data_IF_204233467293
#
_entry.id   IF_204233467293
#
_cell.length_a   1.000
_cell.length_b   1.000
_cell.length_c   1.000
_cell.angle_alpha   90.00
_cell.angle_beta   90.00
_cell.angle_gamma   90.00
#
_symmetry.space_group_name_H-M   'P 1'
#
loop_
_entity.id
_entity.type
_entity.pdbx_description
1 polymer ?
#
# COMPACT_ATOMS: atom_id res chain seq x y z
N UNK A 1 38.52 -28.65 20.78
CA UNK A 1 37.69 -27.63 21.28
C UNK A 1 37.70 -25.93 21.37
N UNK A 2 38.78 -25.23 21.18
CA UNK A 2 39.18 -23.55 21.16
C UNK A 2 38.47 -23.18 19.73
N UNK A 3 38.86 -23.81 19.04
CA UNK A 3 38.43 -23.50 17.88
C UNK A 3 36.88 -22.97 17.29
N UNK A 4 35.91 -24.63 17.86
CA UNK A 4 34.49 -24.24 17.43
C UNK A 4 34.29 -23.56 18.47
N UNK A 5 34.81 -22.81 19.74
CA UNK A 5 33.88 -21.91 20.65
C UNK A 5 34.45 -20.43 19.51
N UNK A 6 35.23 -20.78 19.12
CA UNK A 6 35.53 -19.19 18.25
C UNK A 6 34.25 -19.14 17.04
N UNK A 7 34.58 -19.98 16.19
CA UNK A 7 33.40 -19.92 15.18
C UNK A 7 31.79 -19.98 15.64
N UNK A 8 31.58 -20.47 16.83
CA UNK A 8 29.93 -20.24 17.15
C UNK A 8 29.72 -18.63 17.50
N UNK A 9 30.59 -17.89 18.29
CA UNK A 9 30.24 -16.46 18.74
C UNK A 9 30.82 -15.91 17.34
N UNK A 10 30.83 -16.10 16.35
CA UNK A 10 31.20 -15.36 14.91
C UNK A 10 30.18 -15.51 14.04
N UNK A 11 29.01 -16.95 14.56
CA UNK A 11 28.05 -16.92 13.55
C UNK A 11 27.16 -15.97 14.57
N UNK A 12 27.17 -15.92 16.13
CA UNK A 12 25.99 -15.32 16.62
C UNK A 12 25.93 -14.05 16.21
N UNK A 13 26.58 -12.98 15.66
CA UNK A 13 26.99 -11.46 15.12
C UNK A 13 26.13 -11.02 14.27
N UNK A 14 25.55 -12.19 13.16
CA UNK A 14 25.05 -11.64 12.28
C UNK A 14 23.17 -11.73 12.75
N UNK A 15 22.86 -10.92 13.76
CA UNK A 15 21.40 -10.54 13.58
C UNK A 15 20.97 -9.77 12.67
N UNK A 16 20.76 -10.02 11.17
CA UNK A 16 20.14 -9.05 10.31
C UNK A 16 19.22 -8.23 10.88
N UNK A 17 19.24 -7.00 11.53
CA UNK A 17 17.66 -6.09 11.90
C UNK A 17 17.44 -6.19 10.97
N UNK A 18 16.36 -6.96 10.59
CA UNK A 18 15.28 -6.66 9.50
C UNK A 18 14.33 -5.39 9.77
N UNK A 19 14.85 -4.28 9.81
CA UNK A 19 14.18 -3.44 10.09
C UNK A 19 13.20 -2.50 9.01
N UNK A 20 11.72 -3.05 9.35
CA UNK A 20 10.42 -3.11 8.42
C UNK A 20 10.68 -1.37 8.28
N UNK A 21 10.81 -0.99 6.78
CA UNK A 21 11.57 0.18 6.39
C UNK A 21 9.91 1.27 6.24
N UNK A 22 9.86 2.04 7.49
CA UNK A 22 8.92 2.88 7.21
C UNK A 22 8.28 3.44 6.14
N UNK A 23 7.19 3.35 5.55
CA UNK A 23 6.65 4.59 4.17
C UNK A 23 7.47 5.99 5.04
N UNK A 24 7.47 5.71 3.62
CA UNK A 24 8.63 7.49 3.30
C UNK A 24 7.92 8.91 4.11
N UNK A 25 8.57 8.93 4.73
CA UNK A 25 7.76 10.26 4.74
C UNK A 25 7.70 11.43 4.06
N UNK A 26 8.38 11.75 2.88
CA UNK A 26 8.55 12.71 2.24
C UNK A 26 7.79 12.39 1.22
N UNK A 27 7.48 13.35 0.19
CA UNK A 27 6.30 13.09 -1.33
C UNK A 27 7.39 12.36 -2.18
N UNK A 28 7.10 11.68 -3.09
CA UNK A 28 7.78 11.13 -4.06
C UNK A 28 6.59 10.88 -5.19
N UNK A 29 7.36 11.84 -6.62
CA UNK A 29 6.90 12.05 -7.71
C UNK A 29 6.17 11.03 -7.96
N UNK A 30 5.20 10.39 -8.61
CA UNK A 30 4.34 9.72 -9.36
C UNK A 30 3.85 10.16 -10.41
N UNK A 31 5.14 9.00 -11.89
CA UNK A 31 3.98 9.85 -13.07
C UNK A 31 2.84 8.88 -13.68
N UNK A 32 1.84 9.43 -14.62
CA UNK A 32 0.27 9.38 -15.04
C UNK A 32 1.47 8.98 -16.54
N UNK A 33 0.30 7.62 -17.04
CA UNK A 33 0.27 7.41 -18.72
C UNK A 33 0.63 8.63 -19.72
N UNK A 34 -0.05 9.12 -19.33
CA UNK A 34 0.16 10.81 -20.65
C UNK A 34 1.11 11.33 -20.10
N UNK A 35 1.88 10.72 -19.37
CA UNK A 35 3.30 11.54 -19.26
C UNK A 35 3.45 12.70 -17.79
N UNK A 36 2.38 12.94 -17.58
CA UNK A 36 2.17 14.22 -16.50
C UNK A 36 2.37 13.69 -15.13
N UNK A 37 2.92 14.45 -14.03
CA UNK A 37 3.82 14.27 -13.06
C UNK A 37 2.73 14.64 -11.42
N UNK A 38 2.63 13.85 -10.39
CA UNK A 38 2.14 14.72 -9.16
C UNK A 38 2.44 14.19 -8.16
N UNK A 39 2.61 14.68 -6.86
CA UNK A 39 3.79 14.69 -5.91
C UNK A 39 2.48 14.05 -4.58
N UNK A 40 2.70 12.87 -4.20
CA UNK A 40 1.90 11.84 -3.11
C UNK A 40 2.76 11.84 -2.14
N UNK A 41 2.61 10.81 -1.09
CA UNK A 41 2.80 10.04 -0.02
C UNK A 41 2.39 8.77 -0.49
N UNK A 42 3.65 7.82 -0.23
CA UNK A 42 3.58 6.48 0.21
C UNK A 42 3.15 6.13 1.51
N UNK A 43 2.17 5.53 2.11
CA UNK A 43 1.85 5.17 3.34
C UNK A 43 1.75 3.66 3.61
N UNK A 44 1.65 3.08 4.74
CA UNK A 44 1.16 1.96 5.11
C UNK A 44 2.70 1.03 5.05
N UNK A 45 2.72 0.12 4.85
CA UNK A 45 3.41 -1.42 4.93
C UNK A 45 3.62 -2.55 4.17
N UNK A 46 4.13 -3.50 4.54
CA UNK A 46 4.56 -4.87 3.14
C UNK A 46 2.90 -5.24 3.54
N UNK A 47 1.70 -5.38 4.44
CA UNK A 47 0.78 -5.73 4.36
C UNK A 47 -0.68 -5.23 3.73
N UNK A 48 -0.21 -3.94 4.00
CA UNK A 48 -1.18 -2.95 2.86
C UNK A 48 -0.52 -1.38 2.80
N UNK A 49 -0.54 -1.07 1.72
CA UNK A 49 -0.05 0.33 1.09
C UNK A 49 -0.60 1.44 -0.02
N UNK A 50 -1.13 2.18 0.34
CA UNK A 50 -1.79 3.05 -0.23
C UNK A 50 -0.49 4.54 -0.49
N UNK A 51 -1.13 5.39 -1.69
CA UNK A 51 -0.92 6.69 -1.76
C UNK A 51 -1.72 7.98 -1.19
N UNK A 52 -1.23 9.04 -1.06
CA UNK A 52 -2.24 9.86 -0.20
C UNK A 52 -1.51 11.32 -0.76
N UNK A 53 -2.59 12.55 -1.02
CA UNK A 53 -2.51 13.10 -1.34
C UNK A 53 -1.98 14.32 0.10
N UNK A 54 -1.30 15.38 -0.29
CA UNK A 54 -1.16 16.53 1.07
C UNK A 54 -2.47 16.60 1.68
N UNK A 55 -3.31 16.75 0.82
CA UNK A 55 -4.90 16.99 1.51
C UNK A 55 -5.74 16.10 2.19
N UNK A 56 -4.73 14.36 1.92
CA UNK A 56 -5.28 13.50 2.66
C UNK A 56 -5.99 12.42 1.50
N UNK A 57 -6.46 12.55 0.64
CA UNK A 57 -7.10 11.87 -0.04
C UNK A 57 -6.50 10.36 -0.86
N UNK A 58 -7.00 9.58 -0.98
CA UNK A 58 -6.21 7.99 -1.08
C UNK A 58 -6.36 8.13 -2.39
N UNK A 59 -5.36 7.27 -3.05
CA UNK A 59 -4.82 7.39 -4.47
C UNK A 59 -5.04 5.67 -4.51
N UNK A 60 -5.26 5.43 -5.82
CA UNK A 60 -5.11 3.94 -6.78
C UNK A 60 -4.27 3.62 -8.03
N UNK A 61 -3.51 3.00 -8.03
CA UNK A 61 -3.69 3.02 -10.22
C UNK A 61 -4.79 2.14 -10.37
N UNK A 62 -5.54 2.30 -11.63
CA UNK A 62 -6.43 1.65 -12.33
C UNK A 62 -5.65 0.66 -12.78
N UNK A 63 -6.30 -0.63 -12.89
CA UNK A 63 -5.96 -1.43 -13.99
C UNK A 63 -6.14 -1.28 -14.97
N UNK A 64 -7.48 -0.84 -15.58
CA UNK A 64 -8.17 -0.25 -16.59
C UNK A 64 -7.43 0.76 -17.11
N UNK A 65 -7.18 1.70 -17.04
CA UNK A 65 -7.38 2.98 -17.89
C UNK A 65 -5.08 3.62 -17.49
N UNK A 66 -4.41 2.47 -16.26
CA UNK A 66 -3.27 2.86 -16.24
C UNK A 66 -3.03 4.43 -15.52
N UNK A 67 -4.43 4.87 -15.23
CA UNK A 67 -4.02 6.31 -14.54
C UNK A 67 -4.03 6.24 -12.53
N UNK A 68 -3.76 6.91 -12.26
CA UNK A 68 -3.55 7.01 -10.50
C UNK A 68 -5.06 7.64 -10.50
N UNK A 69 -5.91 7.26 -9.81
CA UNK A 69 -7.23 7.85 -9.46
C UNK A 69 -7.73 7.97 -8.15
N UNK A 70 -8.76 8.62 -7.74
CA UNK A 70 -9.40 8.60 -6.45
C UNK A 70 -9.93 7.38 -5.92
N UNK A 71 -9.47 6.89 -4.86
CA UNK A 71 -10.25 5.51 -4.62
C UNK A 71 -11.37 5.92 -3.66
N UNK A 72 -11.96 4.95 -4.35
CA UNK A 72 -12.97 4.71 -3.51
C UNK A 72 -13.56 3.22 -2.76
N UNK A 73 -14.12 3.19 -1.49
CA UNK A 73 -14.39 2.21 -0.75
C UNK A 73 -15.17 1.27 -1.14
N UNK A 74 -14.95 -0.24 -1.82
CA UNK A 74 -16.44 -1.24 -1.81
C UNK A 74 -16.13 -2.33 -1.14
N UNK A 75 -17.22 -2.90 -0.66
CA UNK A 75 -17.41 -4.24 0.09
C UNK A 75 -17.40 -5.26 -0.48
N UNK A 76 -16.95 -6.12 -0.76
CA UNK A 76 -16.62 -7.40 -1.42
C UNK A 76 -17.98 -8.30 -1.19
N UNK A 77 -17.98 -9.55 -1.94
CA UNK A 77 -19.33 -10.57 -0.77
C UNK A 77 -18.92 -10.91 -0.02
N UNK A 78 -17.70 -11.02 0.68
CA UNK A 78 -17.42 -11.45 2.13
C UNK A 78 -17.65 -10.16 3.16
N UNK A 79 -18.02 -8.79 2.87
CA UNK A 79 -17.90 -8.05 3.66
C UNK A 79 -16.64 -7.34 4.28
N UNK A 80 -15.61 -7.83 3.03
CA UNK A 80 -14.53 -7.06 3.37
C UNK A 80 -14.28 -5.16 2.63
N UNK A 81 -13.67 -4.80 3.39
CA UNK A 81 -13.19 -3.34 2.62
C UNK A 81 -12.45 -3.79 1.78
N UNK A 82 -12.35 -2.88 0.48
CA UNK A 82 -11.49 -2.83 -0.76
C UNK A 82 -11.43 -1.35 -1.37
N UNK A 83 -10.31 -1.03 -1.82
CA UNK A 83 -10.30 0.59 -2.34
C UNK A 83 -9.94 0.03 -3.99
N UNK A 84 -11.17 0.57 -4.62
CA UNK A 84 -11.79 0.56 -5.93
C UNK A 84 -10.95 1.73 -6.54
N UNK A 85 -10.52 1.83 -7.89
CA UNK A 85 -10.56 3.07 -8.75
C UNK A 85 -11.59 4.07 -9.32
N UNK A 86 -12.12 5.02 -8.79
CA UNK A 86 -13.32 5.95 -8.60
C UNK A 86 -13.51 6.24 -10.28
N UNK A 87 -12.32 6.55 -11.19
CA UNK A 87 -12.56 7.09 -12.63
C UNK A 87 -12.06 7.93 -12.93
N UNK A 88 -11.65 8.84 -11.56
CA UNK A 88 -11.38 10.16 -11.63
C UNK A 88 -10.19 10.66 -11.72
N UNK A 89 -9.42 10.70 -11.91
CA UNK A 89 -8.08 10.59 -12.50
C UNK A 89 -7.29 11.92 -11.62
N UNK A 90 -5.88 11.52 -10.78
CA UNK A 90 -5.55 13.03 -10.34
C UNK A 90 -5.02 13.72 -11.51
N UNK A 91 -5.08 14.68 -11.79
CA UNK A 91 -4.45 15.94 -12.47
C UNK A 91 -3.54 17.12 -11.82
N UNK A 92 -3.06 16.95 -12.74
CA UNK A 92 -1.90 18.38 -12.20
C UNK A 92 -2.27 19.55 -11.55
N UNK A 93 -1.82 19.81 -10.68
CA UNK A 93 -2.68 21.63 -9.88
C UNK A 93 -2.77 22.34 -10.79
N UNK A 94 -3.49 23.19 -11.65
CA UNK A 94 -3.86 23.40 -12.71
C UNK A 94 -4.82 23.55 -13.77
N UNK A 95 -4.86 22.07 -13.91
CA UNK A 95 -5.94 22.02 -14.85
C UNK A 95 -7.14 21.05 -14.37
N UNK A 96 -7.93 22.15 -13.87
CA UNK A 96 -9.31 21.40 -13.23
C UNK A 96 -10.29 21.35 -13.93
N UNK A 97 -10.11 20.04 -14.64
CA UNK A 97 -11.44 18.62 -15.11
C UNK A 97 -12.03 18.50 -13.66
N UNK A 98 -11.80 18.95 -12.43
CA UNK A 98 -12.85 18.24 -11.52
C UNK A 98 -14.57 19.52 -12.03
N UNK A 99 -14.94 19.26 -12.25
CA UNK A 99 -16.76 19.97 -11.92
C UNK A 99 -16.61 20.48 -10.91
N UNK A 100 -16.89 21.59 -10.12
CA UNK A 100 -17.10 22.31 -8.72
C UNK A 100 -17.84 21.50 -8.12
N UNK A 101 -18.88 20.56 -8.56
CA UNK A 101 -19.76 19.90 -7.95
C UNK A 101 -19.45 18.54 -7.40
N UNK A 102 -18.10 17.87 -8.15
CA UNK A 102 -17.75 16.34 -7.89
C UNK A 102 -16.86 16.56 -5.98
N UNK A 103 -17.70 16.22 -5.16
CA UNK A 103 -17.29 15.32 -3.88
C UNK A 103 -16.14 14.35 -4.00
N UNK A 104 -15.15 14.94 -3.77
CA UNK A 104 -13.54 13.67 -3.86
C UNK A 104 -13.83 12.89 -2.77
N UNK A 105 -14.04 11.32 -2.86
CA UNK A 105 -14.05 10.42 -1.65
C UNK A 105 -13.41 10.71 -0.14
N UNK A 106 -14.07 10.90 0.79
CA UNK A 106 -13.29 10.60 1.89
C UNK A 106 -13.13 9.57 3.09
N UNK A 107 -11.72 8.65 2.56
CA UNK A 107 -11.44 7.52 2.58
C UNK A 107 -10.55 7.65 4.37
N UNK A 108 -11.43 7.37 5.48
CA UNK A 108 -10.77 7.58 6.64
C UNK A 108 -10.21 7.06 7.15
N UNK A 109 -9.05 7.62 8.26
CA UNK A 109 -7.87 6.39 8.98
C UNK A 109 -8.32 4.84 9.50
N UNK A 110 -9.64 5.16 9.73
CA UNK A 110 -10.24 3.80 10.54
C UNK A 110 -10.80 2.63 9.48
N UNK A 111 -11.18 3.04 8.17
CA UNK A 111 -11.47 2.16 7.36
C UNK A 111 -10.14 1.60 6.43
N UNK A 112 -9.31 2.71 6.48
CA UNK A 112 -7.85 2.35 5.98
C UNK A 112 -7.24 1.19 6.57
N UNK A 113 -7.21 1.45 8.22
CA UNK A 113 -7.27 0.17 8.98
C UNK A 113 -7.86 -1.12 9.11
N UNK A 114 -9.64 -1.26 8.86
CA UNK A 114 -9.62 -2.34 8.40
C UNK A 114 -9.46 -3.11 7.52
N UNK A 115 -8.83 -2.37 6.32
CA UNK A 115 -7.94 -3.45 4.97
C UNK A 115 -6.80 -3.74 5.56
N UNK A 116 -6.23 -3.17 6.37
CA UNK A 116 -5.02 -3.56 6.61
C UNK A 116 -5.41 -4.56 7.62
N UNK A 117 -6.10 -4.94 8.51
CA UNK A 117 -6.36 -5.77 9.54
C UNK A 117 -6.45 -7.14 8.85
N UNK A 118 -7.72 -6.78 7.58
CA UNK A 118 -8.36 -7.76 6.74
C UNK A 118 -7.16 -9.10 6.28
N UNK A 119 -6.34 -7.99 5.32
CA UNK A 119 -5.30 -8.12 4.51
C UNK A 119 -4.07 -8.98 5.59
N UNK A 120 -3.38 -8.42 6.39
CA UNK A 120 -2.47 -9.28 7.38
C UNK A 120 -3.38 -10.56 7.91
N UNK A 121 -4.28 -10.96 8.68
CA UNK A 121 -4.98 -12.39 8.80
C UNK A 121 -5.24 -12.95 7.68
N UNK A 122 -5.40 -12.53 6.70
CA UNK A 122 -5.19 -13.38 5.38
C UNK A 122 -3.71 -13.81 4.94
N UNK A 123 -2.61 -12.86 5.21
CA UNK A 123 -1.55 -13.45 5.09
C UNK A 123 -0.84 -14.39 6.00
N UNK A 124 -1.63 -13.99 7.24
CA UNK A 124 -1.06 -15.21 8.30
C UNK A 124 -1.91 -16.69 8.47
N UNK A 125 -2.94 -16.39 8.14
CA UNK A 125 -3.48 -17.71 7.74
C UNK A 125 -3.42 -18.51 6.46
N UNK A 126 -2.70 -17.71 4.75
CA UNK A 126 -1.94 -18.99 3.92
C UNK A 126 -0.64 -19.15 4.44
N UNK A 127 0.52 -18.27 5.41
CA UNK A 127 1.26 -18.88 5.90
C UNK A 127 1.07 -20.23 7.09
N UNK A 128 -0.04 -20.63 7.25
CA UNK A 128 -0.35 -21.48 8.54
C UNK A 128 -0.96 -22.65 7.59
N UNK A 129 -1.30 -22.79 6.68
CA UNK A 129 -1.83 -23.88 5.49
C UNK A 129 -0.28 -24.84 5.47
N UNK A 130 -0.41 -26.15 5.61
CA UNK A 130 0.55 -26.72 5.19
C UNK A 130 0.50 -26.88 3.84
N UNK A 131 2.16 -26.91 3.52
CA UNK A 131 2.40 -27.32 2.34
C UNK A 131 1.69 -28.24 1.53
N UNK A 132 0.96 -28.18 0.34
CA UNK A 132 0.61 -29.04 -0.22
C UNK A 132 1.03 -29.87 -0.89
N UNK A 133 1.59 -30.99 -0.40
CA UNK A 133 2.34 -32.46 -1.02
C UNK A 133 1.93 -32.48 -2.40
N UNK A 134 2.75 -32.08 -3.14
CA UNK A 134 2.54 -32.26 -4.88
C UNK A 134 2.68 -33.73 -5.09
N UNK A 135 2.50 -34.73 -5.97
CA UNK A 135 2.67 -35.77 -5.82
C UNK A 135 4.32 -35.67 -6.85
#
# INVERSE_FOLDING_TARGET
MKLISLIIVLLSGFALNLMAVPAAPYLITFAQPDGSTFQAHLRGDENFSWIETENKQVLIKSKTSGFFEFALLQEDAEKRLALVPSGIPVIKRGQSMLRSDTELPNITRKQLGKIWQSRKSARINIKLLPAKNSP
#
